data_IF_972473495276
#
_entry.id   IF_972473495276
#
_cell.length_a   1.000
_cell.length_b   1.000
_cell.length_c   1.000
_cell.angle_alpha   90.00
_cell.angle_beta   90.00
_cell.angle_gamma   90.00
#
_symmetry.space_group_name_H-M   'P 1'
#
loop_
_entity.id
_entity.type
_entity.pdbx_description
1 polymer ?
#
# COMPACT_ATOMS: atom_id res chain seq x y z
N UNK A 1 18.02 -20.95 -1.90
CA UNK A 1 16.69 -20.69 -2.13
C UNK A 1 16.58 -18.99 -2.66
N UNK A 2 16.82 -17.70 -2.33
CA UNK A 2 16.48 -16.40 -2.62
C UNK A 2 16.99 -16.31 -4.00
N UNK A 3 18.64 -16.64 -3.61
CA UNK A 3 19.04 -16.51 -4.84
C UNK A 3 18.58 -17.04 -6.15
N UNK A 4 18.78 -18.74 -5.90
CA UNK A 4 17.97 -19.22 -6.83
C UNK A 4 16.66 -19.08 -7.51
N UNK A 5 15.78 -18.34 -6.76
CA UNK A 5 14.82 -17.63 -7.18
C UNK A 5 14.68 -16.08 -8.04
N UNK A 6 15.87 -15.55 -7.42
CA UNK A 6 16.22 -14.04 -8.09
C UNK A 6 17.14 -14.71 -9.74
N UNK A 7 17.77 -15.78 -9.57
CA UNK A 7 18.58 -15.93 -10.64
C UNK A 7 17.25 -16.63 -12.02
N UNK A 8 16.15 -17.04 -11.36
CA UNK A 8 15.25 -17.93 -12.17
C UNK A 8 14.35 -16.47 -12.79
N UNK A 9 14.10 -15.65 -11.59
CA UNK A 9 13.25 -14.59 -12.16
C UNK A 9 13.79 -13.40 -12.91
N UNK A 10 15.61 -13.43 -12.31
CA UNK A 10 16.65 -12.52 -13.97
C UNK A 10 15.58 -10.90 -13.86
N UNK A 11 14.67 -10.78 -12.40
CA UNK A 11 13.93 -9.27 -12.56
C UNK A 11 12.90 -9.15 -13.09
N UNK A 12 12.18 -10.05 -13.98
CA UNK A 12 11.43 -10.55 -14.89
C UNK A 12 9.98 -9.62 -14.11
N UNK A 13 9.64 -10.54 -12.98
CA UNK A 13 8.61 -10.37 -11.88
C UNK A 13 8.36 -9.86 -10.77
N UNK A 14 8.00 -9.06 -10.34
CA UNK A 14 8.00 -8.35 -8.71
C UNK A 14 7.77 -9.58 -7.94
N UNK A 15 8.62 -9.13 -7.03
CA UNK A 15 9.08 -10.34 -6.10
C UNK A 15 8.72 -10.24 -4.39
N UNK A 16 7.52 -10.46 -4.07
CA UNK A 16 7.19 -10.12 -2.48
C UNK A 16 7.79 -10.90 -1.38
N UNK A 17 8.24 -10.32 -0.75
CA UNK A 17 8.21 -10.93 1.02
C UNK A 17 7.70 -10.05 1.70
N UNK A 18 7.53 -11.40 3.08
CA UNK A 18 7.30 -11.04 4.55
C UNK A 18 8.65 -10.46 5.47
N UNK A 19 8.63 -9.34 6.03
CA UNK A 19 9.88 -8.74 6.26
C UNK A 19 9.71 -7.81 8.11
N UNK A 20 10.52 -8.36 9.01
CA UNK A 20 10.08 -7.11 10.13
C UNK A 20 8.76 -7.08 10.37
N UNK A 21 8.21 -8.28 10.38
CA UNK A 21 6.55 -8.27 10.66
C UNK A 21 6.64 -7.67 12.22
N UNK A 22 6.91 -9.03 13.01
CA UNK A 22 7.02 -8.64 14.47
C UNK A 22 8.22 -8.64 15.12
N UNK A 23 7.94 -8.20 16.24
CA UNK A 23 9.29 -7.99 16.88
C UNK A 23 10.11 -9.44 17.30
N UNK A 24 9.05 -10.65 17.60
CA UNK A 24 9.99 -11.50 17.58
C UNK A 24 10.86 -12.15 16.10
N UNK A 25 10.77 -11.68 15.02
CA UNK A 25 10.94 -12.15 13.74
C UNK A 25 12.57 -11.05 14.24
N UNK A 26 12.39 -9.98 14.70
CA UNK A 26 13.67 -8.85 14.85
C UNK A 26 14.11 -9.45 15.94
N UNK A 27 13.70 -10.11 17.04
CA UNK A 27 15.30 -10.68 17.98
C UNK A 27 15.16 -11.80 17.64
N UNK A 28 14.96 -12.24 16.72
CA UNK A 28 15.37 -13.94 16.54
C UNK A 28 16.46 -13.76 15.58
N UNK A 29 16.16 -12.74 14.03
CA UNK A 29 17.35 -12.52 13.55
C UNK A 29 18.27 -11.67 14.16
N UNK A 30 18.08 -11.19 15.22
CA UNK A 30 19.57 -10.21 15.85
C UNK A 30 20.43 -11.45 16.43
N UNK A 31 19.64 -12.66 17.13
CA UNK A 31 20.18 -13.80 17.81
C UNK A 31 21.02 -15.14 16.70
N UNK A 32 20.53 -14.98 16.03
CA UNK A 32 21.48 -15.90 14.78
C UNK A 32 22.28 -15.18 14.41
N UNK A 33 22.28 -13.81 13.75
CA UNK A 33 22.36 -13.41 12.60
C UNK A 33 23.11 -12.14 12.86
N UNK A 34 23.24 -11.64 14.28
CA UNK A 34 23.81 -10.38 14.83
C UNK A 34 23.03 -9.13 13.67
N UNK A 35 22.06 -9.20 12.84
CA UNK A 35 21.71 -8.17 11.96
C UNK A 35 20.19 -8.28 12.27
N UNK A 36 19.78 -7.09 11.83
CA UNK A 36 18.01 -7.00 11.91
C UNK A 36 17.82 -7.76 10.42
N UNK A 37 16.44 -7.81 10.24
CA UNK A 37 15.82 -9.04 9.11
C UNK A 37 16.25 -8.10 7.66
N UNK A 38 15.77 -6.50 7.48
CA UNK A 38 16.40 -6.11 6.29
C UNK A 38 18.03 -5.58 5.97
N UNK A 39 18.63 -5.82 7.27
CA UNK A 39 19.85 -5.48 7.21
C UNK A 39 20.90 -7.23 6.67
N UNK A 40 20.04 -7.91 7.19
CA UNK A 40 20.51 -9.47 6.61
C UNK A 40 20.10 -9.62 5.57
N UNK A 41 18.78 -9.29 5.04
CA UNK A 41 18.09 -9.38 3.50
C UNK A 41 19.32 -8.73 2.30
N UNK A 42 19.66 -7.08 2.92
CA UNK A 42 20.33 -6.54 1.84
C UNK A 42 21.82 -7.19 1.58
N UNK A 43 22.29 -7.65 2.95
CA UNK A 43 23.46 -8.06 3.17
C UNK A 43 24.31 -9.56 2.66
N UNK A 44 23.09 -10.23 1.88
CA UNK A 44 22.98 -11.43 1.54
C UNK A 44 22.57 -11.79 0.07
N UNK A 45 21.71 -10.88 -0.44
CA UNK A 45 20.96 -10.29 -1.56
C UNK A 45 20.78 -9.28 -2.39
N UNK A 46 20.78 -9.64 -3.41
CA UNK A 46 20.69 -8.02 -4.63
C UNK A 46 19.09 -7.81 -4.50
N UNK A 47 19.11 -6.76 -3.40
CA UNK A 47 17.24 -6.21 -3.42
C UNK A 47 17.64 -5.12 -4.00
N UNK A 48 16.32 -4.85 -5.10
CA UNK A 48 16.12 -3.37 -5.62
C UNK A 48 14.75 -3.13 -5.92
N UNK A 49 14.39 -2.32 -6.93
CA UNK A 49 13.40 -1.84 -7.52
C UNK A 49 12.32 -2.78 -7.34
N UNK A 50 12.00 -4.04 -7.51
CA UNK A 50 11.55 -5.23 -8.54
C UNK A 50 10.93 -5.95 -7.11
N UNK A 51 11.32 -5.94 -5.74
CA UNK A 51 11.67 -6.45 -4.31
C UNK A 51 10.39 -5.51 -3.37
N UNK A 52 9.27 -6.14 -3.47
CA UNK A 52 8.57 -5.72 -2.65
C UNK A 52 8.12 -5.95 -0.84
N UNK A 53 8.46 -5.49 0.09
CA UNK A 53 8.57 -5.65 1.10
C UNK A 53 7.58 -5.82 2.35
N UNK A 54 6.70 -6.61 2.61
CA UNK A 54 5.30 -6.82 3.08
C UNK A 54 5.20 -6.49 4.69
N UNK A 55 4.69 -5.39 5.13
CA UNK A 55 4.90 -5.02 6.58
C UNK A 55 6.11 -4.08 6.71
N UNK A 56 7.17 -4.64 6.80
CA UNK A 56 8.31 -3.45 7.87
C UNK A 56 8.68 -2.94 8.71
N UNK A 57 7.38 -3.55 9.47
CA UNK A 57 6.77 -2.59 10.14
C UNK A 57 8.03 -2.02 11.67
N UNK A 58 8.92 -2.76 11.93
CA UNK A 58 9.67 -2.63 12.85
C UNK A 58 11.28 -2.24 12.44
N UNK A 59 11.05 -1.64 11.46
CA UNK A 59 12.03 -0.35 10.85
C UNK A 59 13.02 0.00 11.60
N UNK A 60 14.38 0.06 11.58
CA UNK A 60 15.07 1.43 12.25
C UNK A 60 15.84 1.95 10.97
N UNK A 61 16.08 3.42 11.40
CA UNK A 61 16.65 4.53 10.49
C UNK A 61 17.85 3.74 9.84
N UNK A 62 18.55 3.08 9.58
CA UNK A 62 19.43 2.15 8.67
C UNK A 62 19.18 1.49 7.91
N UNK A 63 17.56 0.49 8.27
CA UNK A 63 16.83 -0.42 7.19
C UNK A 63 16.29 0.49 6.42
N UNK A 64 15.77 1.55 6.86
CA UNK A 64 14.89 2.55 6.24
C UNK A 64 15.83 3.23 4.76
N UNK A 65 16.96 3.54 5.34
CA UNK A 65 17.99 3.99 4.28
C UNK A 65 18.09 2.90 2.98
N UNK A 66 18.60 1.59 3.42
CA UNK A 66 18.92 0.61 2.29
C UNK A 66 17.61 0.60 1.61
N UNK A 67 15.95 0.56 2.19
CA UNK A 67 14.94 0.18 1.37
C UNK A 67 14.99 1.24 0.17
N UNK A 68 14.95 2.39 0.48
CA UNK A 68 14.65 3.83 0.14
C UNK A 68 16.09 4.01 -0.91
N UNK A 69 17.17 3.67 -0.95
CA UNK A 69 18.33 4.25 -1.39
C UNK A 69 18.29 2.66 -2.55
N UNK A 70 18.06 1.70 -2.33
CA UNK A 70 17.48 0.73 -3.43
C UNK A 70 16.14 0.90 -3.79
N UNK A 71 15.37 1.76 -3.72
CA UNK A 71 14.02 2.02 -4.13
C UNK A 71 12.94 1.07 -4.29
N UNK A 72 13.74 -0.24 -3.73
CA UNK A 72 12.51 -1.38 -2.93
C UNK A 72 10.98 -0.57 -2.60
N UNK A 73 9.70 -1.48 -2.86
CA UNK A 73 8.75 -0.87 -2.29
C UNK A 73 8.09 -1.45 -0.88
N UNK A 74 7.46 -0.72 0.25
CA UNK A 74 7.03 -1.32 0.66
C UNK A 74 5.26 -1.57 0.73
N UNK A 75 4.58 -2.71 1.15
CA UNK A 75 3.29 -2.83 1.09
C UNK A 75 2.95 -2.98 2.39
N UNK A 76 1.98 -1.99 3.18
CA UNK A 76 1.51 -1.93 4.09
C UNK A 76 0.18 -2.73 4.40
N UNK A 77 -0.08 -3.57 5.28
CA UNK A 77 -1.92 -4.43 5.59
C UNK A 77 -2.20 -3.81 6.57
N UNK A 78 -2.43 -2.55 7.08
CA UNK A 78 -2.99 -2.13 8.32
C UNK A 78 -4.05 -2.40 9.12
N UNK A 79 -4.90 -3.59 8.31
CA UNK A 79 -6.13 -4.48 8.78
C UNK A 79 -5.64 -5.61 9.52
N UNK A 80 -4.59 -6.08 8.81
CA UNK A 80 -3.53 -7.47 9.61
C UNK A 80 -2.57 -6.78 10.36
N UNK A 81 -2.16 -5.70 10.49
CA UNK A 81 -1.15 -5.43 10.91
C UNK A 81 -1.75 -5.43 12.54
N UNK A 82 -3.11 -4.76 12.42
CA UNK A 82 -3.79 -4.26 13.28
C UNK A 82 -4.95 -5.59 14.03
N UNK A 83 -4.88 -6.38 13.43
CA UNK A 83 -5.22 -7.63 14.12
C UNK A 83 -4.30 -8.86 14.53
N UNK A 84 -3.51 -8.25 14.04
CA UNK A 84 -1.92 -9.34 14.64
C UNK A 84 -1.41 -8.68 15.86
N UNK A 85 -2.11 -7.56 16.10
CA UNK A 85 -0.97 -6.50 16.94
C UNK A 85 0.38 -6.33 16.24
N UNK A 86 0.65 -6.00 15.66
CA UNK A 86 2.47 -5.73 15.04
C UNK A 86 2.57 -4.47 15.27
N UNK A 87 1.90 -3.56 15.06
CA UNK A 87 2.55 -2.05 15.56
C UNK A 87 2.38 -1.50 14.60
N UNK A 88 3.05 -0.08 14.71
CA UNK A 88 2.76 0.70 13.31
C UNK A 88 4.14 1.20 12.40
N UNK A 89 4.20 0.99 11.56
CA UNK A 89 5.26 1.45 10.46
C UNK A 89 5.42 2.25 10.29
N UNK A 90 6.64 3.40 10.67
CA UNK A 90 7.01 4.45 10.69
C UNK A 90 7.32 5.20 9.34
N UNK A 91 6.12 5.16 8.90
CA UNK A 91 5.26 5.99 7.27
C UNK A 91 6.10 7.41 7.40
N UNK A 92 6.17 8.23 8.69
CA UNK A 92 6.78 9.53 8.24
C UNK A 92 7.87 9.51 8.11
N UNK A 93 8.94 8.97 8.80
CA UNK A 93 10.65 8.94 8.70
C UNK A 93 10.66 8.09 6.82
N UNK A 94 10.22 7.39 6.68
CA UNK A 94 10.19 6.35 5.47
C UNK A 94 9.43 7.50 4.00
N UNK A 95 8.79 8.29 4.56
CA UNK A 95 8.21 9.45 3.08
C UNK A 95 9.31 10.54 3.44
N UNK A 96 9.86 10.93 4.70
CA UNK A 96 10.77 11.92 4.53
C UNK A 96 12.26 11.20 3.64
N UNK A 97 12.29 10.62 3.69
CA UNK A 97 13.62 9.42 2.76
C UNK A 97 13.11 8.86 1.34
N UNK A 98 12.08 9.81 1.41
CA UNK A 98 11.38 9.32 -0.15
C UNK A 98 10.93 7.80 -0.91
N UNK A 99 10.78 7.22 0.44
CA UNK A 99 10.36 5.60 0.50
C UNK A 99 9.35 5.28 -0.79
N UNK A 100 9.20 4.38 -1.48
CA UNK A 100 7.94 3.91 -1.90
C UNK A 100 6.80 3.19 -0.80
N UNK A 101 5.67 3.32 -1.03
CA UNK A 101 4.91 1.97 -0.63
C UNK A 101 3.50 2.39 -1.35
N UNK A 102 2.80 1.05 -0.87
CA UNK A 102 1.58 1.18 -1.19
C UNK A 102 1.01 0.40 -0.21
N UNK A 103 -0.74 0.01 -0.34
CA UNK A 103 -1.52 -0.58 0.58
C UNK A 103 -1.88 -2.52 -0.14
N UNK A 104 -2.30 -3.32 0.99
CA UNK A 104 -2.10 -5.11 0.82
C UNK A 104 -3.10 -4.98 1.53
N UNK A 105 -4.31 -6.16 1.24
CA UNK A 105 -5.26 -6.42 2.03
C UNK A 105 -4.52 -7.85 3.29
N UNK A 106 -3.32 -8.25 2.76
CA UNK A 106 -2.70 -9.53 2.91
C UNK A 106 -3.76 -10.99 3.29
N UNK A 107 -4.04 -11.05 4.62
CA UNK A 107 -4.95 -11.79 5.41
C UNK A 107 -6.34 -11.53 4.91
N UNK A 108 -6.93 -10.79 4.45
CA UNK A 108 -8.26 -10.67 3.58
C UNK A 108 -8.94 -10.28 5.26
N UNK A 109 -8.65 -9.73 6.12
CA UNK A 109 -9.69 -9.38 7.53
C UNK A 109 -10.51 -7.88 7.05
N UNK A 110 -10.07 -7.53 6.13
CA UNK A 110 -10.70 -6.36 5.51
C UNK A 110 -10.47 -6.06 4.00
N UNK A 111 -10.96 -5.79 2.73
CA UNK A 111 -10.90 -5.77 1.25
C UNK A 111 -11.16 -4.41 1.09
N UNK A 112 -11.35 -3.55 1.74
CA UNK A 112 -11.66 -2.22 1.55
C UNK A 112 -9.99 -1.15 1.27
N UNK A 113 -9.98 -0.70 0.18
CA UNK A 113 -8.46 -0.15 0.07
C UNK A 113 -8.90 1.07 0.88
N UNK A 114 -10.00 2.00 1.23
CA UNK A 114 -10.68 2.84 2.37
C UNK A 114 -10.38 2.86 3.69
N UNK A 115 -10.57 1.44 3.71
CA UNK A 115 -10.64 1.00 5.10
C UNK A 115 -9.27 0.78 5.62
N UNK A 116 -8.37 -0.13 4.72
CA UNK A 116 -6.75 -0.10 4.99
C UNK A 116 -6.19 1.71 5.32
N UNK A 117 -6.41 2.57 4.34
CA UNK A 117 -6.00 3.70 4.58
C UNK A 117 -6.49 4.37 6.42
N UNK A 118 -7.55 4.45 5.78
CA UNK A 118 -8.34 5.22 7.47
C UNK A 118 -7.45 4.66 8.75
N UNK A 119 -7.41 3.27 8.83
CA UNK A 119 -6.85 2.87 9.74
C UNK A 119 -5.31 3.32 9.84
N UNK A 120 -5.08 3.20 8.64
CA UNK A 120 -3.10 3.66 8.65
C UNK A 120 -2.55 5.20 8.97
N UNK A 121 -4.32 6.03 8.81
CA UNK A 121 -3.76 7.52 8.73
C UNK A 121 -4.42 7.53 10.18
N UNK A 122 -5.49 7.18 10.57
CA UNK A 122 -5.77 7.34 12.35
C UNK A 122 -4.87 6.15 13.09
N UNK A 123 -4.71 5.45 13.10
CA UNK A 123 -3.37 5.06 13.86
C UNK A 123 -2.02 5.77 14.14
N UNK A 124 -1.45 6.30 13.26
CA UNK A 124 -0.49 7.05 13.20
C UNK A 124 -0.93 8.46 13.38
N UNK A 125 -1.86 9.51 13.36
CA UNK A 125 -2.64 10.33 14.00
C UNK A 125 -2.39 10.36 15.38
N UNK A 126 -3.13 9.34 16.07
CA UNK A 126 -3.14 8.96 17.33
C UNK A 126 -1.80 8.41 17.76
N UNK A 127 -0.86 7.88 16.96
CA UNK A 127 0.61 7.87 17.89
C UNK A 127 1.49 9.23 17.90
N UNK A 128 1.38 10.19 16.71
CA UNK A 128 2.26 11.04 16.57
C UNK A 128 1.55 12.44 16.68
N UNK A 129 0.28 12.27 17.53
CA UNK A 129 -0.42 13.37 17.71
C UNK A 129 -0.28 14.90 16.70
N UNK A 130 -0.41 13.93 15.54
CA UNK A 130 -0.96 15.43 14.30
C UNK A 130 -1.20 14.98 13.19
N UNK A 131 -2.14 15.84 12.58
CA UNK A 131 -2.92 15.21 11.55
C UNK A 131 -1.80 15.09 10.05
N UNK A 132 -0.76 15.61 10.27
CA UNK A 132 -0.19 15.62 8.88
C UNK A 132 0.66 14.18 8.87
N UNK A 133 0.10 12.99 8.39
CA UNK A 133 0.60 11.72 8.32
C UNK A 133 0.95 11.19 6.59
N UNK A 134 -0.41 11.61 5.52
CA UNK A 134 0.13 11.55 4.27
C UNK A 134 0.24 13.52 3.83
N UNK A 135 1.16 13.82 4.03
CA UNK A 135 1.65 14.91 3.46
C UNK A 135 3.63 15.19 2.84
N UNK A 136 3.46 16.03 2.08
CA UNK A 136 4.56 16.14 1.46
C UNK A 136 4.48 17.94 1.09
N UNK A 137 5.43 18.48 0.84
CA UNK A 137 5.70 19.87 0.36
C UNK A 137 5.28 20.80 -0.32
N UNK A 138 4.95 19.25 -1.65
CA UNK A 138 4.12 19.81 -2.92
C UNK A 138 2.54 19.00 -3.48
N UNK A 139 2.46 18.85 -2.64
CA UNK A 139 0.80 18.38 -2.23
C UNK A 139 0.06 18.87 -1.41
N UNK A 140 -0.89 19.43 -1.04
CA UNK A 140 -1.67 19.82 0.02
C UNK A 140 -2.89 19.17 0.41
N UNK A 141 -3.03 18.34 -0.54
CA UNK A 141 -4.01 17.20 -0.39
C UNK A 141 -3.88 16.20 -0.23
N UNK A 142 -3.81 15.49 1.08
CA UNK A 142 -3.35 14.02 1.49
C UNK A 142 -4.07 12.80 0.83
N UNK A 143 -5.20 12.92 0.29
CA UNK A 143 -5.99 11.63 -0.49
C UNK A 143 -5.51 11.88 -1.76
N UNK A 144 -4.92 12.98 -2.72
CA UNK A 144 -4.05 12.67 -3.66
C UNK A 144 -3.15 12.00 -3.33
N UNK A 145 -2.21 12.24 -2.46
CA UNK A 145 -0.80 11.72 -2.17
C UNK A 145 -0.73 10.20 -2.03
N UNK A 146 -1.76 9.95 -1.09
CA UNK A 146 -2.07 8.90 -0.75
C UNK A 146 -2.53 7.52 -2.53
N UNK A 147 -3.23 8.74 -3.08
CA UNK A 147 -3.88 7.72 -4.10
C UNK A 147 -3.01 6.98 -5.02
N UNK A 148 -2.15 8.31 -5.24
CA UNK A 148 -0.98 8.33 -6.40
C UNK A 148 0.03 7.09 -5.94
N UNK A 149 -0.03 7.36 -4.48
CA UNK A 149 1.30 6.22 -3.85
C UNK A 149 0.40 4.37 -3.90
N UNK A 150 -0.63 4.52 -3.25
CA UNK A 150 -1.72 3.05 -3.53
C UNK A 150 -1.60 2.60 -5.19
N UNK A 151 -2.03 3.57 -5.97
CA UNK A 151 -2.34 3.43 -7.20
C UNK A 151 -1.15 3.28 -7.94
N UNK A 152 -0.09 4.04 -8.19
CA UNK A 152 1.39 3.58 -8.76
C UNK A 152 1.97 2.67 -8.42
N UNK A 153 2.28 2.92 -7.26
CA UNK A 153 3.10 1.59 -6.73
C UNK A 153 2.56 -0.02 -6.21
N UNK A 154 1.25 0.25 -6.44
CA UNK A 154 -0.02 -0.67 -5.98
C UNK A 154 0.68 -1.73 -7.30
N UNK A 155 0.27 -0.72 -8.40
CA UNK A 155 0.25 -1.48 -9.82
C UNK A 155 1.65 -1.93 -10.32
N UNK A 156 2.57 -1.34 -9.93
CA UNK A 156 4.33 -1.37 -10.16
C UNK A 156 4.47 -3.18 -9.18
N UNK A 157 4.09 -3.15 -8.07
CA UNK A 157 3.82 -4.07 -7.42
C UNK A 157 2.95 -5.83 -7.59
N UNK A 158 2.19 -5.51 -8.93
CA UNK A 158 1.76 -6.09 -9.69
C UNK A 158 2.12 -6.83 -11.16
N UNK A 159 3.47 -5.91 -11.43
CA UNK A 159 4.15 -6.22 -12.90
C UNK A 159 3.53 -5.48 -13.23
N UNK A 160 3.13 -4.15 -12.97
CA UNK A 160 2.29 -3.71 -14.41
C UNK A 160 2.64 -1.81 -14.32
N UNK A 161 3.37 -1.08 -15.10
CA UNK A 161 3.54 -0.22 -15.02
C UNK A 161 2.26 0.81 -15.67
N UNK A 162 2.05 1.66 -14.82
CA UNK A 162 1.39 2.81 -15.17
C UNK A 162 1.74 4.41 -15.17
N UNK A 163 1.89 5.35 -16.03
CA UNK A 163 1.84 6.56 -15.78
C UNK A 163 0.80 7.78 -15.64
N UNK A 164 -0.68 7.65 -16.00
CA UNK A 164 -1.61 7.89 -15.28
C UNK A 164 -2.35 6.68 -14.94
N UNK A 165 -3.66 7.52 -14.49
CA UNK A 165 -4.80 6.40 -13.75
C UNK A 165 -5.47 5.92 -15.21
N UNK A 166 -5.98 6.42 -16.30
CA UNK A 166 -6.46 6.03 -17.50
C UNK A 166 -5.62 6.30 -18.63
N UNK A 167 -5.03 5.26 -19.30
CA UNK A 167 -4.07 5.14 -20.46
C UNK A 167 -4.32 4.16 -21.64
N UNK A 168 -4.81 5.28 -22.89
CA UNK A 168 -4.57 3.95 -24.10
C UNK A 168 -4.44 2.85 -23.92
N UNK A 169 -4.85 1.60 -24.43
CA UNK A 169 -4.56 0.57 -24.68
C UNK A 169 -4.28 -0.54 -23.82
N UNK A 170 -4.50 0.22 -22.58
CA UNK A 170 -4.40 -0.32 -21.09
C UNK A 170 -6.12 -1.07 -20.83
N UNK A 171 -6.38 -1.67 -20.00
CA UNK A 171 -7.34 -2.30 -19.41
C UNK A 171 -8.10 -1.22 -18.62
N UNK A 172 -9.20 -1.24 -18.98
CA UNK A 172 -9.76 -0.04 -18.33
C UNK A 172 -10.85 -0.68 -17.00
N UNK A 173 -10.05 -0.39 -16.30
CA UNK A 173 -10.67 -0.77 -14.89
C UNK A 173 -10.71 0.20 -13.92
N UNK A 174 -12.28 -0.20 -13.40
CA UNK A 174 -12.60 1.26 -12.40
C UNK A 174 -13.45 1.30 -11.75
N UNK A 175 -13.88 2.12 -10.49
CA UNK A 175 -14.95 2.00 -10.35
C UNK A 175 -15.85 3.30 -10.50
N UNK A 176 -17.24 3.71 -10.05
CA UNK A 176 -18.39 4.46 -10.31
C UNK A 176 -18.89 4.58 -9.28
N UNK A 177 -18.46 6.15 -8.41
CA UNK A 177 -19.09 6.45 -7.45
C UNK A 177 -20.41 6.84 -7.40
N UNK A 178 -21.12 6.31 -6.37
CA UNK A 178 -22.54 6.79 -6.05
C UNK A 178 -22.64 8.75 -6.06
N UNK A 179 -22.92 9.58 -7.37
CA UNK A 179 -22.96 10.88 -6.65
C UNK A 179 -24.12 11.48 -5.85
N UNK A 180 -25.44 10.29 -6.15
CA UNK A 180 -26.81 10.51 -5.10
C UNK A 180 -26.83 10.72 -3.20
N UNK A 181 -25.19 9.47 -3.12
CA UNK A 181 -24.90 9.95 -1.35
C UNK A 181 -25.01 11.44 -1.01
N UNK A 182 -25.63 11.75 -0.23
CA UNK A 182 -25.22 12.92 0.53
C UNK A 182 -24.20 14.20 0.31
N UNK A 183 -23.26 12.87 1.42
CA UNK A 183 -21.72 13.51 1.65
C UNK A 183 -21.10 13.76 0.24
N UNK A 184 -21.53 13.12 -1.01
CA UNK A 184 -20.68 13.22 -2.14
C UNK A 184 -21.30 13.90 -2.90
N UNK A 185 -22.63 14.46 -2.84
CA UNK A 185 -22.86 15.28 -3.53
C UNK A 185 -22.88 16.61 -2.88
N UNK A 186 -22.81 16.67 -2.07
CA UNK A 186 -22.37 17.94 -1.05
C UNK A 186 -20.97 18.19 -1.61
N UNK A 187 -20.42 17.43 -1.79
CA UNK A 187 -18.94 17.71 -1.74
C UNK A 187 -18.37 18.76 -2.75
N UNK A 188 -17.80 20.15 -2.36
CA UNK A 188 -16.92 20.31 -3.86
C UNK A 188 -15.80 19.26 -4.27
N UNK A 189 -15.69 20.09 -5.47
CA UNK A 189 -15.02 18.85 -6.55
C UNK A 189 -13.34 18.77 -6.20
N UNK A 190 -12.85 20.00 -5.26
CA UNK A 190 -11.66 19.85 -4.76
C UNK A 190 -11.36 19.17 -3.56
N UNK A 191 -12.49 18.53 -2.95
CA UNK A 191 -12.80 17.69 -1.81
C UNK A 191 -13.31 16.44 -1.68
N UNK A 192 -13.78 16.31 -3.08
CA UNK A 192 -14.30 15.19 -3.41
C UNK A 192 -13.44 13.57 -2.91
N UNK A 193 -12.71 13.96 -2.93
CA UNK A 193 -11.03 12.47 -2.81
C UNK A 193 -11.12 12.87 -1.45
N UNK A 194 -10.83 13.32 -0.94
CA UNK A 194 -11.01 13.35 0.82
C UNK A 194 -12.30 12.82 1.19
N UNK A 195 -13.43 13.69 0.85
CA UNK A 195 -15.04 12.64 1.10
C UNK A 195 -14.68 11.36 0.94
N UNK A 196 -14.63 10.75 -0.36
CA UNK A 196 -14.57 9.59 -0.71
C UNK A 196 -13.59 8.62 0.58
N UNK A 197 -12.39 9.08 0.80
CA UNK A 197 -11.52 8.59 1.51
C UNK A 197 -11.94 8.54 2.83
N UNK A 198 -12.07 9.25 3.25
CA UNK A 198 -12.55 9.54 4.89
C UNK A 198 -14.43 9.00 5.39
N UNK A 199 -15.11 9.10 4.48
CA UNK A 199 -16.48 9.21 4.83
C UNK A 199 -16.90 7.44 4.08
N UNK A 200 -16.10 7.66 2.83
CA UNK A 200 -16.93 6.31 1.96
C UNK A 200 -16.45 4.94 2.24
N UNK A 201 -17.57 4.17 1.97
CA UNK A 201 -17.27 2.49 1.82
C UNK A 201 -18.16 2.39 0.63
N UNK A 202 -17.60 0.43 0.72
CA UNK A 202 -18.53 -0.05 -0.72
C UNK A 202 -20.17 0.31 -1.39
N UNK A 203 -20.57 0.76 -0.17
CA UNK A 203 -22.28 1.58 -0.31
C UNK A 203 -22.09 2.57 -1.18
N UNK A 204 -20.89 3.30 -1.01
CA UNK A 204 -20.81 4.46 -2.52
C UNK A 204 -20.39 3.93 -3.81
N UNK A 205 -20.07 2.77 -3.75
CA UNK A 205 -19.79 2.44 -5.12
C UNK A 205 -21.08 1.69 -5.45
N UNK A 206 -21.25 2.63 -7.01
CA UNK A 206 -22.56 2.49 -7.94
C UNK A 206 -22.37 1.31 -8.93
N UNK A 207 -21.07 1.14 -9.56
CA UNK A 207 -20.69 -0.18 -10.29
C UNK A 207 -19.30 0.01 -10.48
N UNK A 208 -18.90 -1.81 -10.52
CA UNK A 208 -17.58 -2.07 -10.74
C UNK A 208 -17.05 -2.33 -12.55
N UNK A 209 -16.48 -1.62 -12.73
CA UNK A 209 -15.90 -2.09 -14.19
C UNK A 209 -14.31 -2.95 -14.18
N UNK A 210 -14.46 -4.06 -15.25
CA UNK A 210 -13.61 -4.96 -14.76
C UNK A 210 -13.37 -5.03 -16.38
N UNK A 211 -11.92 -4.70 -17.48
CA UNK A 211 -11.99 -4.61 -19.17
C UNK A 211 -13.08 -4.04 -19.48
N UNK A 212 -13.33 -3.11 -19.22
CA UNK A 212 -14.59 -2.22 -19.53
C UNK A 212 -16.48 -2.60 -19.41
N UNK A 213 -16.20 -4.16 -18.98
CA UNK A 213 -17.55 -5.13 -18.21
C UNK A 213 -18.28 -4.80 -17.41
N UNK A 214 -19.15 -3.86 -17.17
CA UNK A 214 -19.76 -3.50 -15.79
C UNK A 214 -20.05 -5.15 -14.81
N UNK A 215 -19.23 -5.15 -13.77
CA UNK A 215 -19.22 -6.36 -12.87
C UNK A 215 -20.51 -6.68 -11.91
N UNK A 216 -21.12 -5.57 -12.03
CA UNK A 216 -22.08 -5.27 -10.86
C UNK A 216 -23.07 -5.63 -10.94
N UNK A 217 -23.47 -5.72 -12.58
CA UNK A 217 -24.97 -5.92 -13.39
C UNK A 217 -24.66 -7.91 -13.25
N UNK A 218 -23.54 -7.68 -13.64
CA UNK A 218 -23.69 -9.43 -13.73
C UNK A 218 -23.61 -10.52 -12.73
N UNK A 219 -23.14 -10.01 -11.47
CA UNK A 219 -23.51 -10.73 -10.06
C UNK A 219 -25.02 -10.35 -9.85
N UNK A 220 -25.68 -9.63 -10.24
CA UNK A 220 -27.21 -9.19 -9.99
C UNK A 220 -27.96 -10.43 -10.95
N UNK A 221 -27.53 -11.02 -11.96
CA UNK A 221 -28.37 -11.94 -12.78
C UNK A 221 -27.72 -13.29 -12.64
N UNK A 222 -26.65 -13.61 -12.04
CA UNK A 222 -27.11 -14.78 -11.04
C UNK A 222 -27.43 -15.12 -10.02
N UNK A 223 -28.25 -14.99 -9.76
CA UNK A 223 -29.12 -15.52 -8.32
C UNK A 223 -28.54 -16.86 -8.33
N UNK A 224 -28.22 -17.08 -6.96
CA UNK A 224 -27.88 -18.73 -6.59
C UNK A 224 -29.24 -18.87 -5.77
#
# INVERSE_FOLDING_TARGET
MINELNDFNQNKYPFHLHISEQLKEVKDCLYYYSLRPVEWLYSNFEVGENHHLVHATHLNKKEIKLITQNKSNVILCPTTEGNLADGFFKLKEFQENKGNWCLGSDSHIGLSPLEETRLLDYGLRLQTNSRKTFYNNETANASHLVMNKIFFNGMKAMGIERKNYFEKECSLNFIEIDEKRPLIKSSENKDLLNTIFYTGDIRNIKSTYVKGLNRTEINKNNDF
#
